data_IF_503489719153
#
_entry.id   IF_503489719153
#
_cell.length_a   1.000
_cell.length_b   1.000
_cell.length_c   1.000
_cell.angle_alpha   90.00
_cell.angle_beta   90.00
_cell.angle_gamma   90.00
#
_symmetry.space_group_name_H-M   'P 1'
#
loop_
_entity.id
_entity.type
_entity.pdbx_description
1 polymer ?
#
# COMPACT_ATOMS: atom_id res chain seq x y z
N UNK A 1 7.76 -20.54 -10.83
CA UNK A 1 8.46 -20.53 -9.87
C UNK A 1 9.52 -21.62 -9.19
N UNK A 2 10.62 -21.69 -8.87
CA UNK A 2 11.59 -22.73 -8.53
C UNK A 2 11.20 -22.87 -6.99
N UNK A 3 11.19 -24.20 -7.07
CA UNK A 3 10.84 -24.21 -5.09
C UNK A 3 12.21 -24.05 -4.22
N UNK A 4 13.09 -24.49 -4.43
CA UNK A 4 14.62 -24.08 -3.63
C UNK A 4 14.21 -22.61 -3.44
N UNK A 5 13.97 -21.34 -4.17
CA UNK A 5 14.40 -20.11 -3.69
C UNK A 5 13.24 -19.35 -2.94
N UNK A 6 11.86 -20.46 -2.66
CA UNK A 6 10.74 -20.04 -2.02
C UNK A 6 10.58 -20.07 -0.15
N UNK A 7 11.35 -19.00 -0.05
CA UNK A 7 11.19 -18.33 1.74
C UNK A 7 9.90 -17.38 2.01
N UNK A 8 9.76 -18.14 3.38
CA UNK A 8 8.84 -17.17 4.00
C UNK A 8 9.87 -16.54 4.83
N UNK A 9 9.30 -14.75 4.23
CA UNK A 9 9.66 -13.55 4.70
C UNK A 9 8.47 -12.38 5.16
N UNK A 10 8.88 -11.51 5.79
CA UNK A 10 8.13 -10.63 6.52
C UNK A 10 8.30 -9.50 5.61
N UNK A 11 9.76 -9.80 4.46
CA UNK A 11 9.96 -8.71 3.69
C UNK A 11 8.72 -8.55 2.42
N UNK A 12 7.73 -9.26 1.89
CA UNK A 12 6.69 -9.48 0.89
C UNK A 12 5.40 -9.20 1.57
N UNK A 13 4.78 -8.37 1.01
CA UNK A 13 3.47 -7.90 1.16
C UNK A 13 2.69 -9.21 0.88
N UNK A 14 1.78 -9.63 1.47
CA UNK A 14 0.84 -8.66 2.97
C UNK A 14 2.03 -8.46 3.83
N UNK A 15 2.77 -8.77 4.11
CA UNK A 15 3.67 -8.77 5.38
C UNK A 15 4.26 -7.05 5.33
N UNK A 16 4.13 -6.59 6.40
CA UNK A 16 4.39 -4.66 6.52
C UNK A 16 6.34 -4.82 6.51
N UNK A 17 7.07 -5.96 6.77
CA UNK A 17 8.21 -5.70 6.55
C UNK A 17 8.94 -4.76 6.13
N UNK A 18 8.83 -4.85 4.75
CA UNK A 18 9.29 -3.49 4.14
C UNK A 18 9.16 -2.12 4.14
N UNK A 19 7.74 -1.81 4.86
CA UNK A 19 7.37 -0.34 5.30
C UNK A 19 7.69 -0.32 6.45
N UNK A 20 7.68 -1.30 8.19
CA UNK A 20 8.36 -1.39 8.90
C UNK A 20 10.19 -0.90 9.06
N UNK A 21 10.59 -1.68 7.85
CA UNK A 21 12.13 -1.12 7.97
C UNK A 21 12.23 0.43 7.31
N UNK A 22 11.48 0.30 6.42
CA UNK A 22 11.30 2.39 5.73
C UNK A 22 11.36 3.21 6.91
N UNK A 23 10.84 2.87 7.49
CA UNK A 23 10.05 3.69 8.76
C UNK A 23 11.14 3.70 9.76
N UNK A 24 11.81 2.54 10.29
CA UNK A 24 13.14 2.84 10.94
C UNK A 24 14.33 3.60 10.47
N UNK A 25 14.45 2.96 9.00
CA UNK A 25 15.82 3.85 8.34
C UNK A 25 15.46 5.50 8.45
N UNK A 26 14.12 5.43 7.79
CA UNK A 26 13.94 7.24 7.33
C UNK A 26 13.39 7.90 8.46
N UNK A 27 13.00 7.29 9.48
CA UNK A 27 12.35 7.98 10.48
C UNK A 27 11.19 8.57 10.39
N UNK A 28 9.93 7.79 9.08
CA UNK A 28 8.79 8.34 8.47
C UNK A 28 7.68 8.04 9.32
N UNK A 29 6.82 9.24 9.84
CA UNK A 29 5.64 9.49 10.84
C UNK A 29 4.65 8.06 9.12
N UNK A 30 4.00 6.89 9.84
CA UNK A 30 3.28 5.85 9.48
C UNK A 30 1.84 6.66 9.22
N UNK A 31 1.51 7.17 10.50
CA UNK A 31 0.05 7.60 10.18
C UNK A 31 0.11 8.58 9.71
N UNK A 32 0.64 9.76 8.93
CA UNK A 32 0.88 10.80 8.32
C UNK A 32 1.03 10.19 6.71
N UNK A 33 1.45 9.01 6.47
CA UNK A 33 1.99 8.65 5.52
C UNK A 33 0.91 8.29 4.39
N UNK A 34 0.92 8.01 2.60
CA UNK A 34 0.36 7.51 2.33
C UNK A 34 0.77 5.97 1.38
N UNK A 35 -0.06 4.70 1.57
CA UNK A 35 0.44 4.20 0.51
C UNK A 35 -0.41 3.58 -0.07
N UNK A 36 -0.01 3.79 -1.59
CA UNK A 36 -0.60 3.48 -3.33
C UNK A 36 0.27 1.96 -3.77
N UNK A 37 -1.17 1.19 -4.18
CA UNK A 37 -1.20 0.67 -4.96
C UNK A 37 -2.05 -0.28 -5.72
N UNK A 38 -2.07 -0.89 -6.26
CA UNK A 38 -2.99 -1.71 -7.27
C UNK A 38 -3.28 -3.15 -6.95
N UNK A 39 -3.34 -4.03 -6.03
CA UNK A 39 -3.45 -4.98 -5.02
C UNK A 39 -4.26 -4.92 -3.84
N UNK A 40 -4.54 -5.96 -3.29
CA UNK A 40 -5.17 -5.49 -2.26
C UNK A 40 -3.92 -6.05 -1.00
N UNK A 41 -3.51 -6.88 -1.63
CA UNK A 41 -1.96 -7.32 -0.51
C UNK A 41 -0.67 -6.22 -0.30
N UNK A 42 -1.19 -4.78 -1.01
CA UNK A 42 -0.82 -3.55 -0.65
C UNK A 42 -1.22 -2.99 0.31
N UNK A 43 -3.03 -2.72 0.55
CA UNK A 43 -3.65 -2.61 1.47
C UNK A 43 -3.51 -2.81 2.81
N UNK A 44 -3.21 -4.38 2.77
CA UNK A 44 -2.81 -4.90 3.56
C UNK A 44 -1.77 -5.29 4.70
N UNK A 45 -0.98 -4.90 3.95
CA UNK A 45 1.11 -4.75 3.99
C UNK A 45 0.76 -3.15 4.83
N UNK A 46 0.10 -1.66 4.01
CA UNK A 46 -0.07 -0.69 4.73
C UNK A 46 -0.98 -0.84 6.05
N UNK A 47 -1.97 -1.58 6.23
CA UNK A 47 -2.84 -1.53 7.43
C UNK A 47 -1.98 -2.00 8.72
N UNK A 48 -1.39 -3.35 8.47
CA UNK A 48 -0.05 -3.82 9.50
C UNK A 48 0.96 -3.21 10.01
N UNK A 49 1.71 -2.56 8.52
CA UNK A 49 2.37 -1.18 8.80
C UNK A 49 1.60 0.06 9.53
N UNK A 50 0.19 0.55 9.69
CA UNK A 50 -0.31 1.38 10.08
C UNK A 50 -0.19 2.86 9.24
N UNK A 51 -0.22 2.75 8.27
CA UNK A 51 -0.30 3.33 7.25
C UNK A 51 -1.41 4.36 7.40
N UNK A 52 -1.37 5.98 7.34
CA UNK A 52 -2.58 6.54 7.75
C UNK A 52 -3.72 6.87 6.36
N UNK A 53 -3.23 6.66 5.78
CA UNK A 53 -4.22 6.49 4.27
C UNK A 53 -3.60 5.68 3.11
N UNK A 54 -4.45 4.73 2.56
CA UNK A 54 -4.81 3.54 2.27
C UNK A 54 -5.22 4.15 0.56
N UNK A 55 -4.42 4.15 -0.69
CA UNK A 55 -4.88 4.33 -2.11
C UNK A 55 -4.31 3.43 -2.95
N UNK A 56 -6.20 2.78 -3.46
CA UNK A 56 -5.64 1.89 -4.57
C UNK A 56 -6.33 2.71 -6.19
N UNK A 57 -5.07 2.29 -7.00
CA UNK A 57 -5.48 2.82 -8.35
C UNK A 57 -5.63 1.75 -9.10
N UNK A 58 -6.74 2.23 -9.99
CA UNK A 58 -7.10 1.02 -11.24
C UNK A 58 -6.06 1.14 -12.18
N UNK A 59 -4.89 2.08 -12.26
CA UNK A 59 -4.05 1.71 -13.40
C UNK A 59 -3.17 0.53 -12.87
N UNK A 60 -2.90 -0.19 -13.58
CA UNK A 60 -2.57 -2.13 -13.54
C UNK A 60 -2.83 -3.29 -13.59
N UNK A 61 -3.78 -3.46 -12.72
CA UNK A 61 -4.57 -4.64 -12.20
C UNK A 61 -5.55 -4.34 -12.12
N UNK A 62 -6.80 -5.58 -12.80
CA UNK A 62 -8.31 -5.36 -12.47
C UNK A 62 -8.28 -5.29 -10.69
N UNK A 63 -9.11 -3.95 -10.30
CA UNK A 63 -9.31 -4.07 -9.39
C UNK A 63 -9.78 -5.27 -8.28
N UNK A 64 -10.08 -5.24 -7.40
CA UNK A 64 -10.92 -6.66 -7.14
C UNK A 64 -12.04 -6.30 -5.59
N UNK A 65 -13.36 -6.29 -5.29
CA UNK A 65 -14.09 -6.27 -4.21
C UNK A 65 -13.39 -6.04 -2.59
N UNK A 66 -12.42 -6.43 -2.47
CA UNK A 66 -11.19 -6.99 -1.37
C UNK A 66 -10.36 -5.59 -1.27
N UNK A 67 -10.21 -5.48 -2.58
CA UNK A 67 -9.01 -4.31 -2.76
C UNK A 67 -9.63 -2.75 -2.52
N UNK A 68 -11.07 -2.59 -2.98
CA UNK A 68 -11.73 -1.75 -3.15
C UNK A 68 -12.05 -1.45 -0.95
N UNK A 69 -12.58 -2.40 -0.50
CA UNK A 69 -12.84 -2.44 0.72
C UNK A 69 -11.39 -2.24 1.94
N UNK A 70 -10.56 -2.25 1.74
CA UNK A 70 -9.42 -2.30 2.31
C UNK A 70 -9.24 -0.47 1.79
N UNK A 71 -9.54 -0.39 0.99
CA UNK A 71 -8.53 1.29 0.50
C UNK A 71 -9.72 2.36 0.87
N UNK A 72 -8.93 3.50 1.40
CA UNK A 72 -9.82 4.65 1.97
C UNK A 72 -10.01 5.12 0.95
N UNK A 73 -9.09 5.40 -0.65
CA UNK A 73 -9.45 6.03 -1.68
C UNK A 73 -9.41 4.87 -2.89
N UNK A 74 -9.59 5.28 -3.69
CA UNK A 74 -9.88 4.50 -4.95
C UNK A 74 -9.50 5.43 -5.96
N UNK A 75 -8.55 5.51 -6.93
CA UNK A 75 -8.07 6.54 -8.04
C UNK A 75 -8.30 5.98 -9.20
N UNK A 76 -8.12 6.54 -10.57
CA UNK A 76 -8.12 5.71 -11.61
C UNK A 76 -6.62 5.88 -12.23
N UNK A 77 -5.93 6.92 -11.69
CA UNK A 77 -4.28 6.81 -12.06
C UNK A 77 -3.46 7.20 -10.81
N UNK A 78 -2.51 7.02 -10.70
CA UNK A 78 -1.66 7.70 -9.90
C UNK A 78 -1.54 9.06 -10.39
N UNK A 79 -1.54 9.78 -11.29
CA UNK A 79 -1.63 11.03 -11.46
C UNK A 79 -2.90 12.16 -10.98
N UNK A 80 -3.50 11.13 -10.10
CA UNK A 80 -5.16 12.09 -10.13
C UNK A 80 -4.07 12.21 -8.41
N UNK A 81 -3.42 11.31 -7.60
CA UNK A 81 -3.18 11.23 -6.45
C UNK A 81 -2.75 12.76 -5.66
N UNK A 82 -1.85 13.60 -6.66
CA UNK A 82 -1.59 14.90 -5.97
C UNK A 82 -2.38 15.61 -5.46
N UNK A 83 -3.65 15.62 -6.55
CA UNK A 83 -4.84 16.19 -7.12
C UNK A 83 -6.22 16.19 -5.42
N UNK A 84 -6.24 14.88 -5.65
CA UNK A 84 -6.93 14.41 -4.40
C UNK A 84 -6.58 15.00 -3.06
N UNK A 85 -4.80 14.60 -2.58
CA UNK A 85 -4.38 15.19 -1.31
C UNK A 85 -4.59 16.49 -1.24
N UNK A 86 -4.81 17.59 -2.05
CA UNK A 86 -4.87 18.89 -2.38
C UNK A 86 -6.18 19.34 -1.99
N UNK A 87 -7.25 18.15 -2.09
CA UNK A 87 -8.57 18.92 -1.92
C UNK A 87 -9.17 18.02 0.03
N UNK A 88 -8.53 17.86 0.34
CA UNK A 88 -8.18 17.29 1.83
C UNK A 88 -8.17 17.95 3.04
N UNK A 89 -7.40 19.43 2.72
CA UNK A 89 -6.50 19.92 3.43
C UNK A 89 -7.65 21.40 3.51
#
# INVERSE_FOLDING_TARGET
AVEEYRQVCDCRKPQPGMLLQAQQELNIDMAASYMVGDKPEDMQAAIAAGVGTKVLVRTGKPVTEQGEKLADWVLNSLADLPAAIKKRV
#
